data_IF_581729664710
#
_entry.id   IF_581729664710
#
_cell.length_a   1.000
_cell.length_b   1.000
_cell.length_c   1.000
_cell.angle_alpha   90.00
_cell.angle_beta   90.00
_cell.angle_gamma   90.00
#
_symmetry.space_group_name_H-M   'P 1'
#
loop_
_entity.id
_entity.type
_entity.pdbx_description
1 polymer ?
#
# COMPACT_ATOMS: atom_id res chain seq x y z
N UNK A 1 29.04 9.25 19.66
CA UNK A 1 28.75 9.13 18.17
C UNK A 1 28.22 7.99 18.01
N UNK A 2 28.17 6.85 19.08
CA UNK A 2 27.48 5.34 18.51
C UNK A 2 25.73 5.98 19.31
N UNK A 3 25.89 6.84 20.49
CA UNK A 3 24.03 7.53 20.31
C UNK A 3 23.81 8.40 19.28
N UNK A 4 24.29 8.67 18.18
CA UNK A 4 23.64 9.84 17.20
C UNK A 4 22.97 8.51 16.38
N UNK A 5 24.08 7.44 16.10
CA UNK A 5 24.00 6.23 15.05
C UNK A 5 22.74 5.19 15.65
N UNK A 6 22.19 5.11 17.03
CA UNK A 6 21.26 4.08 17.42
C UNK A 6 20.13 4.93 17.64
N UNK A 7 20.33 6.22 17.43
CA UNK A 7 18.52 6.88 17.38
C UNK A 7 18.39 7.99 16.19
N UNK A 8 19.02 8.63 15.79
CA UNK A 8 18.85 9.23 14.51
C UNK A 8 19.10 8.77 13.42
N UNK A 9 19.61 7.72 13.09
CA UNK A 9 20.13 7.08 12.07
C UNK A 9 18.65 6.03 11.66
N UNK A 10 18.70 5.45 12.46
CA UNK A 10 16.92 5.07 12.68
C UNK A 10 15.71 5.67 11.89
N UNK A 11 15.81 6.91 12.61
CA UNK A 11 14.45 8.11 12.08
C UNK A 11 15.03 8.69 10.84
N UNK A 12 16.16 8.50 10.86
CA UNK A 12 16.12 9.14 9.47
C UNK A 12 15.86 8.25 8.48
N UNK A 13 16.12 6.71 8.31
CA UNK A 13 15.64 5.89 8.08
C UNK A 13 14.25 5.97 7.44
N UNK A 14 13.59 6.22 8.89
CA UNK A 14 12.24 6.42 8.54
C UNK A 14 11.50 7.54 7.84
N UNK A 15 12.08 8.69 8.00
CA UNK A 15 11.49 9.51 6.57
C UNK A 15 11.72 8.89 5.38
N UNK A 16 12.79 8.44 4.97
CA UNK A 16 12.63 7.41 3.46
C UNK A 16 11.65 6.95 3.20
N UNK A 17 11.01 5.70 4.40
CA UNK A 17 10.12 5.21 4.59
C UNK A 17 8.84 5.95 4.24
N UNK A 18 8.64 6.78 5.24
CA UNK A 18 7.21 7.35 5.00
C UNK A 18 7.42 8.29 3.46
N UNK A 19 7.95 8.67 2.82
CA UNK A 19 8.07 9.02 1.58
C UNK A 19 7.94 7.69 0.56
N UNK A 20 8.41 6.41 1.05
CA UNK A 20 7.86 5.53 -0.02
C UNK A 20 5.93 4.95 0.80
N UNK A 21 5.80 5.28 1.60
CA UNK A 21 4.34 4.83 1.78
C UNK A 21 3.75 5.49 1.43
N UNK A 22 4.02 6.93 1.50
CA UNK A 22 2.62 7.94 1.08
C UNK A 22 1.88 7.84 -0.27
N UNK A 23 3.00 8.28 -1.38
CA UNK A 23 2.65 7.61 -3.06
C UNK A 23 1.11 6.58 -2.91
N UNK A 24 1.94 5.13 -2.64
CA UNK A 24 1.22 4.03 -2.93
C UNK A 24 -0.07 4.45 -1.99
N UNK A 25 0.26 4.66 -0.24
CA UNK A 25 -1.12 5.14 0.16
C UNK A 25 -2.18 5.47 -0.50
N UNK A 26 -1.70 7.14 -1.44
CA UNK A 26 -2.63 7.92 -1.85
C UNK A 26 -3.42 7.26 -2.95
N UNK A 27 -2.34 6.78 -3.95
CA UNK A 27 -2.91 6.10 -4.72
C UNK A 27 -3.78 5.13 -4.64
N UNK A 28 -3.55 4.24 -3.79
CA UNK A 28 -4.57 3.21 -3.14
C UNK A 28 -5.70 3.97 -2.56
N UNK A 29 -5.89 4.79 -2.24
CA UNK A 29 -6.87 5.49 -1.32
C UNK A 29 -7.78 6.35 -2.72
N UNK A 30 -6.81 6.62 -3.22
CA UNK A 30 -7.90 7.64 -4.51
C UNK A 30 -8.35 6.78 -5.48
N UNK A 31 -7.66 5.35 -5.86
CA UNK A 31 -8.27 4.93 -7.05
C UNK A 31 -9.15 3.88 -6.42
N UNK A 32 -8.98 3.69 -5.08
CA UNK A 32 -9.45 1.93 -4.71
C UNK A 32 -9.05 0.60 -5.41
N UNK A 33 -8.48 0.82 -6.72
CA UNK A 33 -8.02 -0.65 -6.73
C UNK A 33 -7.18 -0.81 -6.48
N UNK A 34 -7.54 -2.18 -5.76
CA UNK A 34 -6.05 -2.96 -5.14
C UNK A 34 -6.40 -4.58 -6.14
N UNK A 35 -6.31 -4.48 -7.38
CA UNK A 35 -6.06 -5.99 -8.43
C UNK A 35 -4.41 -5.46 -8.55
N UNK A 36 -3.85 -6.68 -8.19
CA UNK A 36 -2.41 -7.26 -8.26
C UNK A 36 -2.00 -6.88 -7.38
N UNK A 37 -2.80 -6.42 -6.27
CA UNK A 37 -2.06 -6.65 -4.57
C UNK A 37 -2.40 -8.13 -3.54
N UNK A 38 -1.47 -8.50 -3.28
CA UNK A 38 -1.43 -9.42 -2.21
C UNK A 38 -1.94 -9.29 -0.60
N UNK A 39 -3.11 -9.69 -0.98
CA UNK A 39 -3.35 -10.05 0.79
C UNK A 39 -1.87 -10.47 1.51
N UNK A 40 -1.69 -11.83 1.32
CA UNK A 40 -1.07 -12.20 2.19
C UNK A 40 0.00 -11.76 2.46
N UNK A 41 0.87 -11.13 1.42
CA UNK A 41 2.12 -10.21 1.64
C UNK A 41 2.02 -9.39 2.25
N UNK A 42 0.91 -8.19 2.12
CA UNK A 42 0.36 -7.32 3.65
C UNK A 42 -0.03 -7.98 5.01
N UNK A 43 -0.26 -9.22 4.92
CA UNK A 43 -0.50 -9.77 6.57
C UNK A 43 0.64 -10.31 6.59
N UNK A 44 1.51 -10.69 5.97
CA UNK A 44 2.73 -11.05 6.66
C UNK A 44 3.32 -10.89 7.02
N UNK A 45 3.89 -9.38 5.99
CA UNK A 45 4.49 -7.80 6.58
C UNK A 45 4.40 -7.31 7.83
N UNK A 46 3.12 -7.30 8.29
CA UNK A 46 2.47 -6.89 9.09
C UNK A 46 2.93 -7.54 10.75
N UNK A 47 2.43 -9.07 10.32
CA UNK A 47 2.97 -9.90 11.40
C UNK A 47 4.56 -9.61 11.77
N UNK A 48 5.68 -9.77 10.42
CA UNK A 48 7.02 -9.53 10.70
C UNK A 48 7.63 -7.94 11.16
N UNK A 49 6.81 -6.79 11.03
CA UNK A 49 7.00 -5.23 11.62
C UNK A 49 6.41 -5.65 13.10
N UNK A 50 5.20 -6.35 13.77
CA UNK A 50 4.86 -6.49 15.12
C UNK A 50 5.99 -6.98 15.47
N UNK A 51 6.80 -8.09 15.30
CA UNK A 51 7.87 -8.68 15.63
C UNK A 51 9.08 -7.93 15.84
N UNK A 52 9.70 -7.44 15.19
CA UNK A 52 10.45 -6.24 14.83
C UNK A 52 10.11 -5.15 15.94
N UNK A 53 9.01 -4.73 15.83
CA UNK A 53 8.62 -3.35 16.87
C UNK A 53 8.96 -4.02 18.41
N UNK A 54 8.11 -5.47 18.49
CA UNK A 54 8.10 -5.83 19.65
C UNK A 54 9.82 -6.34 20.00
N UNK A 55 10.51 -6.53 19.30
CA UNK A 55 12.14 -6.40 19.45
C UNK A 55 12.63 -4.93 19.41
N UNK A 56 12.16 -4.29 19.31
CA UNK A 56 12.81 -2.43 18.94
C UNK A 56 12.45 -2.63 20.73
N UNK A 57 10.96 -2.44 21.09
CA UNK A 57 10.59 -2.16 22.79
C UNK A 57 11.52 -2.83 23.49
N UNK A 58 11.84 -4.23 23.16
CA UNK A 58 13.00 -5.04 24.04
C UNK A 58 14.53 -4.24 24.23
N UNK A 59 15.02 -3.92 23.45
CA UNK A 59 16.34 -3.07 22.86
C UNK A 59 16.24 -1.69 23.54
N UNK A 60 14.34 -0.88 23.73
CA UNK A 60 14.56 0.25 24.26
C UNK A 60 14.51 -0.01 25.53
N UNK A 61 13.90 -0.83 26.13
CA UNK A 61 14.01 -1.26 27.45
C UNK A 61 15.16 -1.36 28.25
N UNK A 62 16.34 -2.01 27.77
CA UNK A 62 17.25 -3.05 28.12
C UNK A 62 18.34 -1.91 27.66
N UNK A 63 18.27 -1.09 26.94
CA UNK A 63 19.65 -0.19 26.77
C UNK A 63 19.01 1.30 25.92
N UNK A 64 18.04 2.10 26.54
CA UNK A 64 17.61 2.95 26.35
C UNK A 64 17.79 3.52 24.84
N UNK A 65 18.07 3.09 23.98
CA UNK A 65 17.93 3.38 22.60
C UNK A 65 16.68 3.55 22.20
N UNK A 66 16.12 4.41 21.85
CA UNK A 66 14.85 4.71 20.92
C UNK A 66 14.24 4.66 19.52
N UNK A 67 15.33 5.01 19.29
CA UNK A 67 15.53 5.17 17.18
C UNK A 67 14.81 4.22 16.63
N UNK A 68 15.28 2.73 16.85
CA UNK A 68 14.65 1.90 16.30
C UNK A 68 13.05 1.65 16.07
N UNK A 69 12.85 1.95 18.00
CA UNK A 69 11.46 1.97 18.63
C UNK A 69 10.37 2.85 17.84
N UNK A 70 10.86 4.07 17.58
CA UNK A 70 9.74 4.73 16.82
C UNK A 70 10.16 4.80 15.17
N UNK A 71 11.30 3.70 14.27
CA UNK A 71 11.37 3.85 13.37
C UNK A 71 9.92 2.34 13.07
N UNK A 72 10.46 1.34 13.48
CA UNK A 72 9.34 -0.02 13.78
C UNK A 72 8.01 0.50 13.73
N UNK A 73 7.64 1.46 14.85
CA UNK A 73 5.99 1.70 15.13
C UNK A 73 5.62 2.73 14.24
N UNK A 74 6.19 3.40 13.49
CA UNK A 74 6.24 4.05 12.50
C UNK A 74 6.01 3.20 10.84
N UNK A 75 6.95 2.37 10.86
CA UNK A 75 6.44 1.79 9.82
C UNK A 75 5.67 0.38 9.60
N UNK A 76 4.98 -0.13 10.83
CA UNK A 76 4.49 -0.94 11.49
C UNK A 76 3.26 -0.14 11.18
N UNK A 77 2.97 1.12 11.78
CA UNK A 77 1.04 1.80 11.43
C UNK A 77 1.09 2.51 9.67
N UNK A 78 1.91 2.41 8.79
CA UNK A 78 1.93 2.45 7.65
C UNK A 78 2.02 1.50 6.93
N UNK A 79 2.72 0.41 7.12
CA UNK A 79 1.73 -1.10 6.45
C UNK A 79 0.59 -1.61 6.92
N UNK A 80 0.01 -1.23 8.46
CA UNK A 80 -0.89 -1.72 8.65
C UNK A 80 -2.10 -0.49 7.97
N UNK A 81 -1.77 0.55 7.76
CA UNK A 81 -3.22 0.96 6.83
C UNK A 81 -3.13 1.13 5.31
N UNK A 82 -1.94 0.24 5.10
CA UNK A 82 -1.95 -0.35 3.56
C UNK A 82 -2.77 -1.90 3.37
N UNK A 83 -2.70 -2.40 4.51
CA UNK A 83 -3.40 -3.76 4.86
C UNK A 83 -5.06 -3.34 4.92
N UNK A 84 -5.30 -2.63 5.68
CA UNK A 84 -6.94 -1.87 5.99
C UNK A 84 -7.06 -1.69 4.60
N UNK A 85 -6.61 -0.69 4.21
CA UNK A 85 -7.16 -0.60 2.91
C UNK A 85 -7.04 -1.44 1.69
N UNK A 86 -6.21 -2.39 1.55
CA UNK A 86 -6.38 -3.62 0.31
C UNK A 86 -7.42 -4.34 1.30
N UNK A 87 -7.60 -4.83 2.38
CA UNK A 87 -8.54 -5.92 2.84
C UNK A 87 -10.38 -4.97 2.62
N UNK A 88 -10.68 -3.63 2.48
CA UNK A 88 -11.58 -2.97 2.13
C UNK A 88 -11.79 -2.96 0.97
N UNK A 89 -11.06 -2.36 0.22
CA UNK A 89 -11.33 -2.07 -1.60
C UNK A 89 -10.85 -3.77 -1.94
N UNK A 90 -10.86 -4.87 -1.63
CA UNK A 90 -10.89 -5.97 -2.16
C UNK A 90 -12.00 -6.48 -2.67
N UNK A 91 -13.11 -6.02 -1.19
CA UNK A 91 -14.35 -6.56 -1.32
C UNK A 91 -15.17 -5.69 -2.69
N UNK A 92 -14.59 -4.61 -3.15
CA UNK A 92 -15.24 -3.64 -3.93
C UNK A 92 -14.85 -4.07 -5.38
N UNK A 93 -13.28 -4.54 -5.80
CA UNK A 93 -12.86 -5.33 -6.89
C UNK A 93 -13.73 -6.14 -7.72
N UNK A 94 -14.26 -6.62 -7.50
CA UNK A 94 -15.42 -7.94 -7.64
C UNK A 94 -16.07 -7.48 -8.71
N UNK A 95 -15.85 -5.86 -9.53
CA UNK A 95 -16.75 -5.84 -10.54
C UNK A 95 -15.48 -4.64 -11.32
N UNK A 96 -14.61 -5.42 -11.79
CA UNK A 96 -13.84 -5.15 -13.25
C UNK A 96 -14.36 -5.64 -14.20
N UNK A 97 -15.14 -4.45 -14.77
CA UNK A 97 -15.35 -4.24 -16.03
C UNK A 97 -14.24 -5.02 -17.18
N UNK A 98 -13.76 -5.95 -17.77
CA UNK A 98 -12.53 -5.82 -18.39
C UNK A 98 -12.02 -4.46 -19.08
N UNK A 99 -10.80 -4.42 -19.34
CA UNK A 99 -10.55 -3.52 -20.23
C UNK A 99 -11.25 -3.76 -21.52
N UNK A 100 -10.49 -4.66 -22.14
CA UNK A 100 -11.19 -5.25 -23.10
C UNK A 100 -13.10 -5.61 -23.45
N UNK A 101 -13.52 -5.80 -22.38
CA UNK A 101 -15.16 -5.57 -22.49
C UNK A 101 -15.58 -4.13 -22.60
N UNK A 102 -14.72 -3.33 -21.97
CA UNK A 102 -15.43 -1.71 -22.22
C UNK A 102 -14.75 -1.25 -23.93
N UNK A 103 -13.95 -1.73 -24.00
CA UNK A 103 -12.87 -1.61 -25.72
C UNK A 103 -14.30 -2.10 -26.76
N UNK A 104 -14.53 -3.64 -26.27
CA UNK A 104 -15.63 -4.23 -27.03
C UNK A 104 -17.00 -3.51 -27.31
N UNK A 105 -17.35 -2.80 -26.28
CA UNK A 105 -18.63 -2.12 -26.01
C UNK A 105 -18.53 -1.12 -27.11
N UNK A 106 -17.40 -0.30 -27.07
CA UNK A 106 -17.00 0.85 -27.66
C UNK A 106 -17.23 0.68 -29.04
N UNK A 107 -16.39 -0.32 -29.66
CA UNK A 107 -16.00 -1.10 -31.03
C UNK A 107 -17.83 -1.10 -31.27
N UNK A 108 -18.36 -2.08 -30.36
CA UNK A 108 -20.10 -2.89 -31.08
C UNK A 108 -20.32 -1.01 -31.32
N UNK A 109 -20.20 -0.01 -30.63
CA UNK A 109 -21.46 1.35 -30.69
C UNK A 109 -20.98 1.85 -31.71
N UNK A 110 -19.82 2.14 -32.38
CA UNK A 110 -18.97 3.25 -33.42
C UNK A 110 -19.20 2.04 -34.80
N UNK A 111 -19.65 0.83 -34.78
CA UNK A 111 -19.51 -0.01 -35.93
C UNK A 111 -21.39 -0.11 -36.22
N UNK A 112 -22.00 0.31 -35.19
CA UNK A 112 -23.75 0.98 -35.03
C UNK A 112 -23.76 1.81 -36.18
N UNK A 113 -23.04 2.97 -35.21
CA UNK A 113 -23.11 4.18 -36.13
C UNK A 113 -22.89 4.50 -37.20
N UNK A 114 -21.65 3.82 -37.30
CA UNK A 114 -21.28 3.60 -38.42
C UNK A 114 -21.97 3.11 -39.63
N UNK A 115 -23.24 2.05 -39.97
CA UNK A 115 -24.14 1.64 -40.04
C UNK A 115 -25.35 2.19 -40.43
N UNK A 116 -26.19 2.81 -39.29
CA UNK A 116 -26.91 3.24 -39.87
C UNK A 116 -26.78 4.70 -40.40
N UNK A 117 -25.14 5.03 -40.74
CA UNK A 117 -25.03 6.28 -41.78
C UNK A 117 -24.92 5.96 -43.15
N UNK A 118 -25.11 4.81 -43.24
CA UNK A 118 -24.73 4.02 -44.72
C UNK A 118 -26.44 3.30 -45.12
N UNK A 119 -27.19 3.45 -44.04
CA UNK A 119 -28.70 2.98 -44.89
C UNK A 119 -29.75 4.41 -44.29
N UNK A 120 -29.45 5.22 -43.92
CA UNK A 120 -30.01 6.30 -44.81
C UNK A 120 -29.51 7.35 -45.54
#
# INVERSE_FOLDING_TARGET
MINFLLNWLPVLGTVFLTICYLPQIRKTYVIKDVNGMSVLFWLSLNVALIFMLVNAIMIFIKFGTWGTMITEALNEALALIMLIMVLKYRKNSSYVVPQALITAEWLKQKFNEENDKRQG
#
